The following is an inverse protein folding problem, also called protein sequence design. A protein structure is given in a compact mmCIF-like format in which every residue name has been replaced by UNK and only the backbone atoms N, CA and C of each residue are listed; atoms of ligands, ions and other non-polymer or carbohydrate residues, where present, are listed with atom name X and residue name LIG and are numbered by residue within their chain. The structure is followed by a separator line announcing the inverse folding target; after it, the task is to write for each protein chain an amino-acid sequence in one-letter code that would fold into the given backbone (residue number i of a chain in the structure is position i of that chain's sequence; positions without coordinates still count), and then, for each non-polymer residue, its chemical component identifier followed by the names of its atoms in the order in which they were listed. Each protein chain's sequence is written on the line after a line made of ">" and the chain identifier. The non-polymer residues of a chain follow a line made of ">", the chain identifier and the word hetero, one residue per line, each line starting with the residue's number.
data_IF_512038587248
#
_entry.id   IF_512038587248
#
_cell.length_a   1.000
_cell.length_b   1.000
_cell.length_c   1.000
_cell.angle_alpha   90.00
_cell.angle_beta   90.00
_cell.angle_gamma   90.00
#
_symmetry.space_group_name_H-M   'P 1'
#
loop_
_entity.id
_entity.type
_entity.pdbx_description
1 polymer ?
#
# COMPACT_ATOMS: atom_id res chain seq x y z
N UNK A 1 22.11 4.02 10.06
CA UNK A 1 21.03 5.32 9.88
C UNK A 1 21.35 5.87 8.74
N UNK A 2 22.29 6.25 7.84
CA UNK A 2 22.03 7.18 7.07
C UNK A 2 21.00 7.49 6.23
N UNK A 3 20.02 6.13 5.59
CA UNK A 3 18.87 6.40 5.36
C UNK A 3 17.43 7.22 5.49
N UNK A 4 17.55 6.83 7.00
CA UNK A 4 16.66 7.28 7.82
C UNK A 4 16.71 8.81 8.18
N UNK A 5 18.03 8.98 8.36
CA UNK A 5 18.82 10.72 8.19
C UNK A 5 18.61 10.95 6.67
N UNK A 6 18.71 10.89 5.59
CA UNK A 6 18.53 11.18 4.55
C UNK A 6 16.92 11.44 4.14
N UNK A 7 16.31 10.49 4.32
CA UNK A 7 14.73 10.67 4.21
C UNK A 7 14.72 11.98 4.95
N UNK A 8 15.00 11.97 6.52
CA UNK A 8 14.65 13.37 7.42
C UNK A 8 15.47 14.81 6.94
N UNK A 9 16.50 14.77 6.25
CA UNK A 9 17.04 16.42 5.51
C UNK A 9 16.20 16.36 4.34
N UNK A 10 15.37 15.11 3.36
CA UNK A 10 14.58 15.45 2.08
C UNK A 10 13.43 15.93 2.81
N UNK A 11 12.81 15.41 3.71
CA UNK A 11 11.55 15.92 4.17
C UNK A 11 12.17 17.68 4.38
N UNK A 12 13.14 17.87 5.28
CA UNK A 12 13.32 19.25 5.84
C UNK A 12 13.47 20.56 4.34
N UNK A 13 14.65 19.64 3.44
CA UNK A 13 14.55 20.88 2.22
C UNK A 13 13.65 21.35 1.75
N UNK A 14 12.55 19.99 1.51
CA UNK A 14 11.28 20.13 0.64
C UNK A 14 10.19 20.99 1.06
N UNK A 15 10.57 21.59 2.59
CA UNK A 15 9.84 21.85 3.78
C UNK A 15 8.37 21.37 3.79
N UNK A 16 8.71 19.86 3.84
CA UNK A 16 7.20 19.29 4.27
C UNK A 16 6.60 19.01 5.54
N UNK A 17 6.00 19.81 5.95
CA UNK A 17 5.52 20.03 7.42
C UNK A 17 4.26 19.09 7.58
N UNK A 18 4.32 17.81 8.45
CA UNK A 18 3.48 17.21 8.79
C UNK A 18 2.48 17.50 10.02
N UNK A 19 1.48 16.92 9.88
CA UNK A 19 0.30 17.41 11.12
C UNK A 19 0.14 16.05 12.06
N UNK A 20 0.40 14.91 11.78
CA UNK A 20 0.47 13.44 12.75
C UNK A 20 1.56 13.07 11.66
N UNK A 21 2.38 12.02 13.21
CA UNK A 21 2.77 10.78 12.82
C UNK A 21 2.97 9.48 13.17
N UNK A 22 2.35 8.44 12.35
CA UNK A 22 2.03 7.01 12.99
C UNK A 22 2.76 6.03 12.89
N UNK A 23 3.65 5.64 13.27
CA UNK A 23 4.79 4.28 13.37
C UNK A 23 4.05 2.99 13.80
N UNK A 24 4.59 2.12 12.91
CA UNK A 24 4.79 1.12 14.00
C UNK A 24 5.84 1.24 15.11
N UNK A 25 5.38 0.49 16.26
CA UNK A 25 6.08 0.57 17.59
C UNK A 25 7.67 -0.77 17.35
N UNK A 26 7.61 -1.29 16.60
CA UNK A 26 9.10 -1.86 15.85
C UNK A 26 10.42 -0.88 15.58
N UNK A 27 11.36 -1.10 16.47
CA UNK A 27 12.65 -0.77 16.40
C UNK A 27 13.19 0.43 14.97
N UNK A 28 12.96 -0.65 14.12
CA UNK A 28 13.41 0.31 12.87
C UNK A 28 12.44 1.30 12.16
N UNK A 29 10.95 1.32 12.14
CA UNK A 29 10.02 2.02 11.95
C UNK A 29 10.16 3.36 12.66
N UNK A 30 10.04 2.54 13.90
CA UNK A 30 10.28 4.07 15.31
C UNK A 30 11.40 4.61 14.68
N UNK A 31 12.41 4.51 14.81
CA UNK A 31 13.65 5.33 14.42
C UNK A 31 13.73 5.79 13.20
N UNK A 32 13.26 5.81 12.21
CA UNK A 32 13.21 6.37 11.14
C UNK A 32 12.43 7.12 11.37
N UNK A 33 10.95 6.90 11.60
CA UNK A 33 10.00 8.08 12.24
C UNK A 33 10.62 9.11 13.41
N UNK A 34 11.20 8.70 14.29
CA UNK A 34 11.65 9.78 15.07
C UNK A 34 13.22 10.61 14.41
N UNK A 35 13.89 10.03 13.37
CA UNK A 35 14.43 11.01 12.91
C UNK A 35 14.09 12.07 11.57
N UNK A 36 12.75 11.58 11.17
CA UNK A 36 11.66 12.84 10.42
C UNK A 36 11.48 13.73 11.50
N UNK A 37 10.50 13.68 12.77
CA UNK A 37 10.03 14.07 13.73
C UNK A 37 11.12 15.27 14.00
N UNK A 38 12.27 14.65 14.37
CA UNK A 38 13.46 15.98 14.93
C UNK A 38 13.76 16.95 14.04
N UNK A 39 13.70 16.46 12.74
CA UNK A 39 13.55 17.73 11.43
C UNK A 39 12.03 18.45 11.36
N UNK A 40 11.51 18.27 12.20
CA UNK A 40 10.21 18.98 11.99
C UNK A 40 9.99 20.95 12.67
N UNK A 41 10.82 20.92 13.22
CA UNK A 41 11.41 22.17 13.98
C UNK A 41 10.66 22.12 15.23
N UNK A 42 10.81 22.64 16.38
CA UNK A 42 9.74 23.29 17.72
C UNK A 42 9.10 23.74 17.86
N UNK A 43 8.39 24.51 16.77
CA UNK A 43 7.18 25.34 16.63
C UNK A 43 5.94 24.13 16.61
N UNK A 44 5.93 23.50 16.71
CA UNK A 44 4.94 22.47 16.13
C UNK A 44 5.09 21.20 16.67
N UNK A 45 4.06 21.01 18.10
CA UNK A 45 4.23 19.60 18.93
C UNK A 45 3.02 18.92 17.49
N UNK A 46 3.90 18.11 16.75
CA UNK A 46 3.54 17.07 15.50
C UNK A 46 3.61 15.48 16.36
N UNK A 47 1.80 15.49 16.81
CA UNK A 47 1.53 14.15 17.31
C UNK A 47 2.14 12.99 16.66
N UNK A 48 3.03 12.19 17.60
CA UNK A 48 3.48 11.27 17.39
C UNK A 48 2.96 9.76 17.86
N UNK A 49 2.39 9.07 17.30
CA UNK A 49 2.02 7.67 18.09
C UNK A 49 2.06 6.50 17.21
N UNK A 50 2.63 5.49 18.44
CA UNK A 50 3.36 4.17 18.10
C UNK A 50 2.29 3.13 18.27
N UNK A 51 1.86 2.25 16.91
CA UNK A 51 0.93 1.43 16.88
C UNK A 51 1.02 0.24 16.55
N UNK A 52 1.02 -1.07 17.23
CA UNK A 52 1.08 -2.54 17.13
C UNK A 52 0.59 -2.74 15.24
N UNK A 53 -0.30 -2.57 15.15
CA UNK A 53 -1.25 -2.43 13.86
C UNK A 53 -0.81 -1.73 12.69
N UNK A 54 0.40 -0.94 12.88
CA UNK A 54 1.85 -0.59 11.60
C UNK A 54 2.76 -1.96 11.48
N UNK A 55 2.44 -2.90 12.13
CA UNK A 55 3.66 -3.84 12.38
C UNK A 55 3.70 -4.64 10.77
N UNK A 56 4.42 -5.69 10.55
CA UNK A 56 4.92 -5.85 9.66
C UNK A 56 4.06 -7.24 9.53
N UNK A 57 3.85 -8.07 8.64
CA UNK A 57 3.13 -9.27 8.39
C UNK A 57 4.09 -10.22 9.85
N UNK A 58 2.79 -10.62 10.36
CA UNK A 58 3.57 -12.02 11.40
C UNK A 58 3.94 -13.43 10.43
N UNK A 59 5.06 -13.56 10.73
CA UNK A 59 5.42 -15.03 10.40
C UNK A 59 5.32 -16.00 11.11
N UNK A 60 5.21 -15.96 12.51
CA UNK A 60 5.27 -17.11 13.50
C UNK A 60 6.21 -17.55 13.14
N UNK A 61 6.08 -19.09 13.61
CA UNK A 61 7.18 -20.11 13.35
C UNK A 61 8.17 -19.99 12.10
N UNK A 62 7.63 -19.01 11.55
CA UNK A 62 8.56 -19.04 10.37
C UNK A 62 9.84 -17.68 9.99
N UNK A 63 9.27 -17.15 11.22
CA UNK A 63 10.48 -15.91 11.63
C UNK A 63 11.75 -16.35 11.89
N UNK A 64 12.47 -15.72 11.07
CA UNK A 64 14.30 -16.17 11.38
C UNK A 64 14.66 -17.48 10.36
N UNK A 65 13.59 -18.10 9.65
CA UNK A 65 13.51 -19.22 8.91
C UNK A 65 14.67 -18.92 7.42
N UNK A 66 14.80 -19.85 7.17
CA UNK A 66 15.47 -19.86 5.91
C UNK A 66 14.53 -20.41 4.81
N UNK A 67 14.17 -19.91 3.73
CA UNK A 67 13.24 -20.60 2.75
C UNK A 67 13.86 -22.10 2.49
N UNK A 68 13.20 -22.74 2.49
CA UNK A 68 13.19 -24.25 2.36
C UNK A 68 12.24 -24.46 0.62
N UNK A 69 13.03 -25.10 -0.33
CA UNK A 69 12.06 -25.87 -1.57
C UNK A 69 10.47 -26.61 -0.95
N UNK A 70 9.72 -26.42 -1.48
CA UNK A 70 8.81 -27.09 -1.93
C UNK A 70 8.41 -28.74 -1.88
N UNK A 71 8.91 -29.37 -0.87
CA UNK A 71 8.69 -30.74 -1.56
C UNK A 71 7.56 -31.77 -2.20
N UNK A 72 7.30 -32.19 -3.16
CA UNK A 72 6.27 -32.59 -3.71
C UNK A 72 5.64 -33.85 -3.09
N UNK A 73 6.42 -34.79 -1.98
CA UNK A 73 5.57 -35.78 -1.58
C UNK A 73 5.11 -35.20 -0.18
N UNK A 74 5.54 -34.02 0.50
CA UNK A 74 4.97 -33.58 1.63
C UNK A 74 3.59 -32.38 1.80
N UNK A 75 2.95 -32.38 2.63
CA UNK A 75 2.37 -31.49 2.71
C UNK A 75 2.78 -30.48 3.56
N UNK A 76 1.95 -29.20 3.51
CA UNK A 76 2.40 -28.10 4.11
C UNK A 76 2.87 -28.20 5.64
N UNK A 77 1.56 -28.71 6.43
CA UNK A 77 2.06 -29.21 7.34
C UNK A 77 3.24 -30.15 8.14
N UNK A 78 3.45 -31.44 7.35
CA UNK A 78 4.37 -32.06 7.17
C UNK A 78 6.23 -31.08 7.20
N UNK A 79 5.71 -29.94 6.55
CA UNK A 79 7.13 -29.11 6.07
C UNK A 79 7.11 -28.43 7.26
N UNK A 80 6.22 -28.05 8.17
CA UNK A 80 6.61 -27.13 9.28
C UNK A 80 7.23 -28.10 10.76
N UNK A 81 6.04 -29.50 10.67
CA UNK A 81 6.96 -29.99 11.45
C UNK A 81 8.38 -30.83 11.69
N UNK A 82 8.64 -30.48 10.08
CA UNK A 82 10.27 -30.89 9.79
C UNK A 82 11.13 -29.79 9.78
N UNK A 83 10.39 -28.53 10.40
CA UNK A 83 11.22 -27.11 10.53
C UNK A 83 11.48 -26.48 9.08
N UNK A 84 10.65 -27.18 8.32
CA UNK A 84 11.02 -26.68 7.06
C UNK A 84 9.87 -25.51 6.29
N UNK A 85 10.32 -24.51 5.94
CA UNK A 85 9.49 -23.48 5.83
C UNK A 85 9.43 -23.04 4.39
N UNK A 86 8.54 -23.40 3.29
CA UNK A 86 8.26 -23.25 1.96
C UNK A 86 7.49 -21.85 1.82
N UNK A 87 7.70 -21.17 0.35
CA UNK A 87 7.24 -20.34 0.33
C UNK A 87 5.42 -20.45 -0.04
N UNK A 88 4.94 -19.67 0.68
CA UNK A 88 3.56 -19.81 0.55
C UNK A 88 2.75 -18.74 -0.82
N UNK A 89 1.85 -19.38 -1.71
CA UNK A 89 1.71 -19.01 -2.99
C UNK A 89 -0.18 -17.75 -2.67
N UNK A 90 -0.90 -18.42 -2.01
CA UNK A 90 -2.54 -17.80 -1.42
C UNK A 90 -1.90 -17.49 -0.44
N UNK A 91 -3.23 -16.69 -0.85
CA UNK A 91 -3.92 -15.37 0.21
C UNK A 91 -3.71 -16.07 1.97
N UNK A 92 -4.42 -16.36 1.95
CA UNK A 92 -5.00 -17.26 3.12
C UNK A 92 -3.90 -18.21 4.08
N UNK A 93 -2.83 -18.76 3.18
CA UNK A 93 -1.69 -19.26 3.71
C UNK A 93 -0.93 -18.97 4.92
N UNK A 94 -0.62 -19.58 5.64
CA UNK A 94 0.50 -18.81 6.74
C UNK A 94 0.90 -19.44 7.16
N UNK A 95 2.18 -19.24 8.02
CA UNK A 95 3.11 -20.41 8.87
C UNK A 95 2.41 -20.26 11.00
N UNK A 96 2.56 -21.61 11.32
CA UNK A 96 2.06 -21.91 12.54
C UNK A 96 2.27 -20.47 13.38
N UNK A 97 1.32 -19.98 13.87
CA UNK A 97 1.25 -18.45 14.76
C UNK A 97 1.50 -17.30 14.05
N UNK A 98 1.49 -17.75 12.89
CA UNK A 98 1.52 -16.63 11.96
C UNK A 98 0.47 -15.53 11.29
N UNK A 99 0.65 -14.71 10.33
CA UNK A 99 -0.72 -13.87 10.26
C UNK A 99 -0.72 -14.17 8.24
N UNK A 100 -1.85 -14.14 7.96
CA UNK A 100 -1.58 -14.36 6.65
C UNK A 100 -2.14 -13.21 5.45
N UNK A 101 -1.85 -13.34 3.98
CA UNK A 101 -2.20 -11.73 3.73
C UNK A 101 -3.17 -11.23 3.63
N UNK A 102 -4.67 -12.17 4.21
CA UNK A 102 -6.29 -11.51 3.77
C UNK A 102 -6.26 -10.96 5.08
N UNK A 103 -5.54 -11.99 6.54
CA UNK A 103 -5.12 -11.05 7.88
C UNK A 103 -5.00 -9.57 7.76
N UNK A 104 -3.41 -9.61 6.96
CA UNK A 104 -2.94 -8.15 7.27
C UNK A 104 -3.90 -7.46 5.76
N UNK A 105 -4.70 -7.61 5.42
CA UNK A 105 -5.59 -6.70 4.65
C UNK A 105 -6.31 -6.46 5.54
N UNK A 106 -7.59 -7.37 5.98
CA UNK A 106 -7.91 -7.01 7.07
C UNK A 106 -7.15 -6.05 8.05
N UNK A 107 -5.97 -6.43 8.57
CA UNK A 107 -5.50 -5.01 9.09
C UNK A 107 -4.89 -3.56 8.78
N UNK A 108 -4.97 -4.01 7.25
CA UNK A 108 -5.04 -2.54 6.80
C UNK A 108 -5.87 -1.86 6.70
N UNK A 109 -7.29 -2.63 6.41
CA UNK A 109 -8.81 -1.56 6.66
C UNK A 109 -9.09 -1.25 7.38
N UNK A 110 -8.65 -1.74 8.58
CA UNK A 110 -8.37 -0.91 10.01
C UNK A 110 -7.67 0.14 9.97
N UNK A 111 -7.09 0.43 9.24
CA UNK A 111 -5.90 1.38 9.50
C UNK A 111 -6.35 2.79 8.78
N UNK A 112 -7.18 2.08 7.45
CA UNK A 112 -7.88 3.32 6.75
C UNK A 112 -9.16 3.49 7.61
N UNK A 113 -9.74 2.65 7.93
CA UNK A 113 -11.30 3.15 8.82
C UNK A 113 -10.63 4.19 10.18
N UNK A 114 -9.42 3.97 10.43
CA UNK A 114 -9.54 4.65 11.88
C UNK A 114 -8.06 5.46 12.02
N UNK A 115 -7.46 5.60 11.04
CA UNK A 115 -6.59 6.85 10.86
C UNK A 115 -6.48 7.40 9.64
N UNK A 116 -6.95 6.90 8.60
CA UNK A 116 -6.93 7.74 7.00
C UNK A 116 -8.61 8.40 7.52
N UNK A 117 -9.32 7.66 7.73
CA UNK A 117 -10.45 8.50 7.34
C UNK A 117 -10.38 9.60 8.68
N UNK A 118 -10.44 8.97 10.02
CA UNK A 118 -10.11 10.37 11.03
C UNK A 118 -9.07 11.66 10.61
N UNK A 119 -8.00 11.18 9.90
CA UNK A 119 -7.13 12.64 9.61
C UNK A 119 -8.05 13.80 8.18
N UNK A 120 -8.97 12.59 7.75
CA UNK A 120 -9.64 13.52 6.58
C UNK A 120 -10.61 14.15 6.79
N UNK A 121 -11.11 13.56 8.05
CA UNK A 121 -12.46 14.24 8.86
C UNK A 121 -11.72 15.37 9.53
N UNK A 122 -10.68 15.30 10.37
CA UNK A 122 -10.20 16.43 10.97
C UNK A 122 -9.81 17.77 9.92
N UNK A 123 -9.49 17.39 8.60
CA UNK A 123 -8.84 18.23 7.29
C UNK A 123 -10.39 18.79 7.16
N UNK A 124 -11.30 18.44 6.98
CA UNK A 124 -12.54 18.91 6.63
C UNK A 124 -13.31 19.86 7.64
N UNK A 125 -12.69 19.73 8.75
CA UNK A 125 -13.49 20.19 10.45
C UNK A 125 -12.55 21.77 10.25
N UNK A 126 -11.05 21.49 10.28
CA UNK A 126 -10.43 22.35 9.85
C UNK A 126 -9.86 23.47 8.85
N UNK A 127 -10.79 23.21 8.36
CA UNK A 127 -10.60 23.62 6.52
C UNK A 127 -9.26 23.50 6.19
N UNK A 128 -8.52 23.00 6.57
CA UNK A 128 -7.25 23.50 6.16
C UNK A 128 -6.33 21.86 5.82
N UNK A 129 -5.82 21.95 4.93
CA UNK A 129 -5.04 20.89 4.14
C UNK A 129 -4.03 19.99 5.27
N UNK A 130 -4.23 18.65 5.27
CA UNK A 130 -3.38 17.93 5.99
C UNK A 130 -2.23 17.15 5.35
N UNK A 131 -1.39 16.77 6.18
CA UNK A 131 -0.15 16.11 5.79
C UNK A 131 0.16 15.23 6.81
N UNK A 132 0.24 13.49 6.39
CA UNK A 132 0.45 12.43 7.48
C UNK A 132 1.50 11.76 7.41
N UNK A 133 2.18 11.47 7.72
CA UNK A 133 2.99 10.44 7.62
C UNK A 133 2.90 9.03 8.67
N UNK A 134 3.01 8.18 7.64
CA UNK A 134 2.74 6.63 8.16
C UNK A 134 4.40 5.68 7.77
N UNK A 135 5.12 5.55 8.94
CA UNK A 135 5.78 4.61 8.97
C UNK A 135 5.37 3.53 9.14
N UNK A 136 6.20 2.60 8.44
CA UNK A 136 5.77 1.03 8.35
C UNK A 136 6.71 0.25 8.11
N UNK A 137 6.30 -1.21 7.23
CA UNK A 137 7.27 -1.98 6.42
C UNK A 137 7.41 -2.74 5.17
N UNK A 138 7.62 -3.61 4.58
CA UNK A 138 7.52 -3.99 2.95
C UNK A 138 6.20 -4.21 2.74
N UNK A 139 5.81 -5.56 3.17
CA UNK A 139 4.76 -6.03 2.80
C UNK A 139 3.47 -5.60 3.34
N UNK A 140 3.56 -4.63 4.62
CA UNK A 140 2.45 -3.73 5.40
C UNK A 140 2.20 -2.77 4.19
N UNK A 141 3.02 -2.48 3.90
CA UNK A 141 3.12 -0.67 2.61
C UNK A 141 2.53 -1.31 1.77
N UNK A 142 3.05 -2.18 1.12
CA UNK A 142 2.17 -3.18 -0.23
C UNK A 142 0.66 -3.08 -0.15
N UNK A 143 0.04 -3.45 1.00
CA UNK A 143 -1.25 -4.27 1.17
C UNK A 143 -2.08 -2.84 1.53
N UNK A 144 -1.44 -1.92 2.25
CA UNK A 144 -2.09 -0.58 2.55
C UNK A 144 -1.96 0.39 1.97
N UNK A 145 -1.30 0.64 0.81
CA UNK A 145 -1.30 1.35 -0.62
C UNK A 145 -2.56 0.64 -1.35
N UNK A 146 -2.28 -0.60 -1.68
CA UNK A 146 -3.35 -1.02 -2.47
C UNK A 146 -4.54 -1.36 -2.12
N UNK A 147 -4.68 -1.51 -0.17
CA UNK A 147 -6.15 -1.14 -0.07
C UNK A 147 -7.09 0.41 -0.32
N UNK A 148 -5.89 1.24 0.17
CA UNK A 148 -6.01 2.70 -0.46
C UNK A 148 -6.41 3.22 -1.86
N UNK A 149 -5.96 2.24 -2.60
CA UNK A 149 -6.08 2.59 -4.13
C UNK A 149 -7.48 2.26 -4.74
N UNK A 150 -7.67 0.87 -3.71
CA UNK A 150 -8.82 0.17 -4.27
C UNK A 150 -10.36 0.83 -3.70
N UNK A 151 -10.30 1.36 -2.75
CA UNK A 151 -11.50 2.23 -1.78
C UNK A 151 -11.99 3.83 -2.98
N UNK A 152 -11.14 3.91 -4.00
CA UNK A 152 -11.33 4.74 -4.89
C UNK A 152 -12.69 4.08 -5.66
N UNK A 153 -14.35 3.74 -5.55
CA UNK A 153 -15.06 3.23 -6.47
C UNK A 153 -15.48 3.69 -7.77
N UNK A 154 -14.66 4.96 -8.13
CA UNK A 154 -14.94 5.44 -9.36
C UNK A 154 -13.38 5.03 -10.15
N UNK A 155 -12.46 5.31 -9.66
CA UNK A 155 -11.06 4.93 -10.16
C UNK A 155 -10.44 3.62 -9.95
N UNK A 156 -11.16 2.22 -9.20
CA UNK A 156 -10.19 1.08 -9.01
C UNK A 156 -9.07 0.80 -9.43
N UNK A 157 -8.04 1.38 -8.83
CA UNK A 157 -6.79 0.74 -9.78
C UNK A 157 -6.42 -0.82 -10.03
N UNK A 158 -7.25 -1.20 -9.29
CA UNK A 158 -7.24 -2.85 -9.17
C UNK A 158 -5.75 -3.17 -8.76
N UNK A 159 -5.05 -3.04 -8.57
CA UNK A 159 -3.87 -2.81 -8.35
C UNK A 159 -3.71 -3.96 -6.88
N UNK A 160 -2.71 -4.80 -7.16
CA UNK A 160 -2.51 -5.72 -5.65
C UNK A 160 -1.37 -5.61 -4.93
N UNK A 161 -1.16 -6.07 -4.11
CA UNK A 161 0.09 -5.93 -3.10
C UNK A 161 1.43 -6.53 -3.80
N UNK A 162 1.02 -7.68 -5.00
CA UNK A 162 2.51 -8.00 -6.03
C UNK A 162 2.72 -6.79 -6.38
N UNK A 163 2.51 -6.07 -7.29
CA UNK A 163 3.06 -5.01 -7.87
C UNK A 163 3.43 -3.71 -7.25
N UNK A 164 3.50 -4.08 -6.10
CA UNK A 164 3.64 -3.28 -5.07
C UNK A 164 5.26 -3.63 -4.40
N UNK A 165 5.56 -4.89 -4.57
CA UNK A 165 6.57 -5.68 -3.67
C UNK A 165 7.65 -4.80 -4.03
N UNK A 166 8.76 -5.11 -2.94
CA UNK A 166 10.20 -4.86 -3.38
C UNK A 166 10.65 -3.27 -3.34
N UNK A 167 9.49 -2.56 -2.23
CA UNK A 167 9.87 -1.13 -1.85
C UNK A 167 11.07 -0.84 -1.16
N UNK A 168 12.09 0.30 -1.49
CA UNK A 168 13.07 0.60 -0.93
C UNK A 168 12.41 0.82 0.59
N UNK A 169 14.17 0.37 1.44
CA UNK A 169 14.05 0.96 2.70
C UNK A 169 13.77 2.72 2.43
N UNK A 170 13.31 3.33 3.46
CA UNK A 170 12.81 4.72 3.27
C UNK A 170 12.64 5.32 2.21
N UNK A 171 12.05 4.45 1.05
CA UNK A 171 11.36 4.69 -0.17
C UNK A 171 9.77 5.21 0.41
N UNK A 172 9.24 6.16 -0.75
CA UNK A 172 8.05 6.64 -0.01
C UNK A 172 7.02 6.85 -1.18
N UNK A 173 5.76 6.63 -0.79
CA UNK A 173 4.62 6.53 -1.22
C UNK A 173 3.89 7.46 -0.74
N UNK A 174 3.24 8.23 -1.67
CA UNK A 174 2.87 9.86 -1.20
C UNK A 174 1.19 9.39 -2.40
N UNK A 175 0.30 9.74 -1.62
CA UNK A 175 -1.11 9.71 -1.97
C UNK A 175 -2.21 11.21 -1.80
N UNK A 176 -2.70 11.68 -2.40
CA UNK A 176 -3.89 12.42 -1.85
C UNK A 176 -5.12 11.72 -1.69
N UNK A 177 -5.96 11.85 -0.90
CA UNK A 177 -7.04 10.88 -0.29
C UNK A 177 -8.02 11.93 0.21
N UNK A 178 -9.04 11.63 -0.26
CA UNK A 178 -10.24 12.81 -0.01
C UNK A 178 -11.71 12.01 0.09
N UNK A 179 -12.68 12.59 0.90
CA UNK A 179 -14.05 11.68 0.28
C UNK A 179 -15.00 12.79 -0.75
N UNK A 180 -15.62 11.94 -1.07
CA UNK A 180 -16.53 12.44 -2.08
C UNK A 180 -18.05 12.15 -1.83
N UNK A 181 -18.82 12.93 -1.32
CA UNK A 181 -20.27 12.45 -1.32
C UNK A 181 -21.28 12.68 -2.55
N UNK A 182 -22.00 11.42 -3.03
CA UNK A 182 -22.58 11.53 -4.15
C UNK A 182 -24.07 11.88 -3.24
N UNK A 183 -24.51 12.52 -4.27
CA UNK A 183 -26.02 12.45 -3.64
C UNK A 183 -26.98 11.78 -4.87
N UNK A 184 -27.26 10.64 -5.14
CA UNK A 184 -28.07 10.03 -5.97
C UNK A 184 -29.79 10.34 -5.62
N UNK A 185 -30.17 10.64 -6.84
CA UNK A 185 -31.55 11.22 -7.12
C UNK A 185 -31.96 10.06 -7.86
N UNK A 186 -32.83 8.79 -7.17
CA UNK A 186 -33.58 8.75 -7.92
C UNK A 186 -34.91 8.71 -8.60
N UNK A 187 -34.71 9.01 -9.57
CA UNK A 187 -35.95 9.22 -10.28
C UNK A 187 -37.11 7.55 -10.09
N UNK A 188 -37.84 7.77 -9.64
CA UNK A 188 -38.62 6.73 -9.40
C UNK A 188 -39.88 6.33 -10.66
N UNK A 189 -39.22 5.98 -11.86
CA UNK A 189 -40.05 5.48 -12.97
C UNK A 189 -41.50 4.47 -12.03
N UNK A 190 -42.42 5.34 -11.87
CA UNK A 190 -43.63 4.32 -11.66
C UNK A 190 -43.80 3.16 -13.31
N UNK A 191 -43.52 2.55 -12.74
CA UNK A 191 -44.10 1.49 -14.34
C UNK A 191 -45.08 1.56 -14.73
N UNK A 192 -45.34 1.87 -15.54
CA UNK A 192 -46.56 2.12 -16.49
C UNK A 192 -46.93 0.61 -17.07
N UNK A 193 -47.62 -0.16 -15.92
CA UNK A 193 -48.68 -1.60 -16.19
C UNK A 193 -49.15 -1.22 -17.41
N UNK A 194 -49.09 -1.67 -18.73
CA UNK A 194 -49.35 -2.19 -20.21
C UNK A 194 -50.67 -2.58 -19.58
N UNK A 195 -51.98 -2.43 -19.53
CA UNK A 195 -52.92 -3.32 -20.08
C UNK A 195 -53.63 -3.24 -21.14
N UNK A 196 -53.98 -4.28 -21.92
CA UNK A 196 -54.67 -4.10 -23.35
C UNK A 196 -55.98 -3.28 -23.64
N UNK A 197 -55.85 -2.89 -24.61
CA UNK A 197 -57.15 -2.23 -25.07
C UNK A 197 -58.47 -2.45 -24.87
N UNK A 198 -59.18 -1.73 -24.13
CA UNK A 198 -60.57 -1.73 -24.72
C UNK A 198 -61.47 -0.68 -23.86
N UNK A 199 -62.09 0.57 -24.90
CA UNK A 199 -63.68 1.04 -24.05
C UNK A 199 -63.36 1.90 -22.75
N UNK A 200 -63.42 3.36 -23.63
CA UNK A 200 -64.33 4.60 -23.33
C UNK A 200 -65.18 4.20 -21.95
N UNK A 201 -64.85 5.48 -20.66
CA UNK A 201 -65.63 6.09 -19.91
C UNK A 201 -65.12 7.05 -19.43
N UNK A 202 -65.71 8.17 -19.36
CA UNK A 202 -65.20 9.41 -19.07
C UNK A 202 -65.03 9.57 -17.27
N UNK A 203 -64.25 9.77 -16.76
CA UNK A 203 -64.22 10.27 -15.22
C UNK A 203 -62.84 11.17 -14.85
N UNK A 204 -62.83 12.36 -14.55
CA UNK A 204 -61.74 12.70 -13.90
C UNK A 204 -60.41 12.32 -13.07
N UNK A 205 -59.52 12.25 -13.53
CA UNK A 205 -58.29 11.67 -12.82
C UNK A 205 -57.36 12.75 -12.09
N UNK A 206 -57.99 13.20 -11.43
CA UNK A 206 -56.94 14.59 -10.35
C UNK A 206 -55.65 13.61 -9.71
N UNK A 207 -54.58 14.12 -10.57
CA UNK A 207 -53.31 13.27 -9.97
C UNK A 207 -52.44 13.82 -9.14
N UNK A 208 -52.39 12.83 -8.25
CA UNK A 208 -51.57 12.73 -7.19
C UNK A 208 -49.85 13.28 -7.40
N UNK A 209 -49.53 14.29 -7.00
CA UNK A 209 -47.97 14.75 -7.38
C UNK A 209 -47.48 13.14 -6.19
N UNK A 210 -45.83 13.15 -7.39
CA UNK A 210 -45.16 12.12 -7.37
C UNK A 210 -44.21 12.19 -6.38
N UNK A 211 -44.53 11.67 -4.91
CA UNK A 211 -43.67 11.70 -3.78
C UNK A 211 -42.24 11.84 -4.36
N UNK A 212 -41.47 12.51 -4.46
CA UNK A 212 -39.50 12.15 -5.05
C UNK A 212 -39.16 11.79 -3.56
N UNK A 213 -39.06 10.78 -2.87
CA UNK A 213 -38.36 10.26 -1.71
C UNK A 213 -37.45 9.32 -2.15
N UNK A 214 -36.04 9.99 -1.51
CA UNK A 214 -34.88 9.01 -0.56
C UNK A 214 -33.27 9.52 -1.74
N UNK A 215 -33.42 10.57 -0.65
CA UNK A 215 -32.27 11.02 -1.64
C UNK A 215 -30.67 9.90 -0.78
N UNK A 216 -29.84 9.01 -0.95
CA UNK A 216 -29.05 8.24 -0.60
C UNK A 216 -27.79 9.20 -0.95
N UNK A 217 -27.22 8.75 0.04
CA UNK A 217 -26.10 9.96 0.48
C UNK A 217 -24.77 8.79 -0.03
N UNK A 218 -24.09 8.69 -0.52
CA UNK A 218 -22.91 7.69 -0.65
C UNK A 218 -21.68 8.43 -0.69
N UNK A 219 -21.19 7.96 0.58
CA UNK A 219 -19.26 8.75 0.97
C UNK A 219 -18.50 7.95 -0.07
N UNK A 220 -17.86 8.53 -1.09
CA UNK A 220 -16.70 6.99 -0.84
C UNK A 220 -15.01 8.07 -0.79
N UNK A 221 -14.20 7.36 -0.74
CA UNK A 221 -12.77 7.91 -1.10
C UNK A 221 -12.64 8.45 -2.54
N UNK A 222 -11.75 9.46 -2.62
CA UNK A 222 -11.15 9.27 -3.98
C UNK A 222 -9.88 9.62 -3.46
N UNK A 223 -9.23 9.18 -4.30
CA UNK A 223 -7.71 8.95 -3.94
C UNK A 223 -6.75 9.03 -5.31
N UNK A 224 -5.51 10.22 -5.26
CA UNK A 224 -4.60 10.08 -6.29
C UNK A 224 -3.18 9.72 -6.02
N UNK A 225 -2.60 9.06 -6.65
CA UNK A 225 -1.24 9.26 -6.09
C UNK A 225 -0.38 10.09 -7.26
N UNK A 226 0.47 10.47 -5.85
CA UNK A 226 1.39 11.72 -5.96
C UNK A 226 3.21 10.80 -6.60
N UNK A 227 3.44 9.91 -5.92
CA UNK A 227 4.36 8.63 -6.50
C UNK A 227 4.25 7.60 -5.89
N UNK A 228 4.58 6.51 -5.99
CA UNK A 228 4.56 4.73 -5.47
C UNK A 228 6.65 5.15 -5.46
N UNK A 229 7.22 4.08 -3.94
CA UNK A 229 8.16 4.10 -3.41
C UNK A 229 9.59 5.04 -4.18
N UNK A 230 8.95 6.58 -4.07
CA UNK A 230 10.21 7.32 -4.46
C UNK A 230 11.09 7.46 -3.49
N UNK A 231 12.36 7.65 -3.57
CA UNK A 231 13.85 7.74 -3.11
C UNK A 231 14.70 7.82 -3.56
N UNK A 232 14.46 9.50 -4.25
CA UNK A 232 15.80 10.38 -4.89
C UNK A 232 16.34 10.83 -3.53
N UNK A 233 16.16 10.70 -2.03
CA UNK A 233 16.76 10.85 -1.18
C UNK A 233 17.92 10.52 -1.00
N UNK A 234 17.80 8.49 -1.53
CA UNK A 234 18.76 7.48 -1.28
C UNK A 234 19.29 8.06 -2.46
N UNK A 235 19.77 8.65 -3.87
CA UNK A 235 20.19 8.80 -5.00
C UNK A 235 22.26 8.65 -4.31
N UNK A 236 22.31 9.72 -3.34
CA UNK A 236 24.09 9.94 -2.78
C UNK A 236 24.42 8.97 -1.96
N UNK A 237 23.50 7.67 -1.40
CA UNK A 237 23.68 6.68 -0.64
C UNK A 237 24.05 5.41 -1.42
N UNK A 238 25.63 4.98 -0.98
CA UNK A 238 25.72 3.85 -1.17
C UNK A 238 25.00 2.69 -1.00
N UNK A 239 24.38 2.01 -1.29
CA UNK A 239 23.38 0.42 -0.81
C UNK A 239 24.72 0.00 0.21
N UNK A 240 24.21 0.16 1.39
CA UNK A 240 25.17 -1.02 2.32
C UNK A 240 24.80 -2.44 1.64
N UNK A 241 25.97 -3.26 1.21
CA UNK A 241 25.91 -4.41 1.19
C UNK A 241 25.42 -5.40 2.64
N UNK A 242 23.86 -5.35 1.96
CA UNK A 242 23.43 -5.89 4.00
C UNK A 242 22.97 -4.68 4.76
N UNK A 243 21.57 -3.64 4.06
CA UNK A 243 21.60 -2.30 5.08
C UNK A 243 20.44 -3.63 6.33
N UNK A 244 20.30 -2.44 7.04
CA UNK A 244 19.98 -2.95 8.60
C UNK A 244 18.49 -3.91 8.79
N UNK A 245 18.11 -4.37 7.37
CA UNK A 245 16.86 -5.56 7.41
C UNK A 245 17.57 -6.54 7.96
N UNK A 246 19.02 -6.78 7.66
CA UNK A 246 20.04 -7.29 8.83
C UNK A 246 20.49 -7.31 10.33
N UNK A 247 19.74 -6.83 11.24
CA UNK A 247 19.67 -6.38 12.50
C UNK A 247 18.62 -6.40 12.73
N UNK A 248 18.31 -7.95 13.43
CA UNK A 248 17.03 -8.63 13.73
C UNK A 248 17.05 -7.93 15.28
N UNK A 249 16.27 -7.48 15.50
CA UNK A 249 16.05 -6.42 17.09
C UNK A 249 14.56 -6.63 17.49
N UNK A 250 13.68 -8.01 17.02
CA UNK A 250 12.71 -8.36 17.32
C UNK A 250 13.81 -10.07 17.25
N UNK A 251 14.61 -10.52 18.29
CA UNK A 251 15.02 -11.84 17.99
C UNK A 251 14.14 -13.29 17.34
N UNK A 252 12.61 -13.16 17.21
CA UNK A 252 12.25 -13.58 16.09
C UNK A 252 12.38 -12.91 14.98
N UNK A 253 12.13 -11.76 14.27
CA UNK A 253 11.58 -11.41 13.30
C UNK A 253 13.39 -10.98 12.43
N UNK A 254 13.28 -11.78 11.43
CA UNK A 254 14.86 -11.58 10.31
C UNK A 254 14.05 -10.93 8.77
N UNK A 255 15.77 -10.53 8.10
CA UNK A 255 15.26 -9.92 6.75
C UNK A 255 13.86 -10.52 6.14
N UNK A 256 13.08 -9.26 5.44
CA UNK A 256 12.11 -9.96 4.64
C UNK A 256 12.50 -9.88 3.49
N UNK A 257 13.74 -9.83 2.70
CA UNK A 257 14.73 -10.14 1.72
C UNK A 257 14.61 -11.72 1.78
N UNK A 258 14.87 -12.45 2.34
CA UNK A 258 14.58 -13.77 1.91
C UNK A 258 13.21 -14.02 1.98
N UNK A 259 11.98 -13.55 2.47
CA UNK A 259 10.83 -13.84 2.13
C UNK A 259 9.97 -12.99 0.80
N UNK A 260 10.67 -12.28 0.69
CA UNK A 260 10.28 -11.99 -1.16
C UNK A 260 11.22 -11.87 -2.42
N UNK A 261 11.31 -13.59 -2.54
CA UNK A 261 11.89 -13.90 -3.26
C UNK A 261 12.02 -13.10 -4.70
N UNK A 262 13.54 -12.78 -4.91
CA UNK A 262 13.63 -12.73 -5.96
C UNK A 262 13.54 -13.17 -7.14
N UNK A 263 12.28 -12.72 -7.78
CA UNK A 263 12.44 -13.23 -9.52
C UNK A 263 13.95 -12.21 -10.13
N UNK A 264 14.57 -13.42 -9.95
CA UNK A 264 15.73 -12.99 -10.80
C UNK A 264 15.28 -12.99 -12.44
N UNK A 265 15.03 -11.69 -13.01
CA UNK A 265 15.22 -11.53 -14.93
C UNK A 265 16.53 -11.67 -14.82
N UNK A 266 16.98 -12.51 -15.14
CA UNK A 266 17.91 -13.41 -15.93
C UNK A 266 18.50 -12.37 -16.96
N UNK A 267 19.42 -11.45 -17.02
CA UNK A 267 20.21 -11.15 -17.90
C UNK A 267 21.06 -11.21 -18.41
N UNK A 268 21.12 -12.23 -19.34
CA UNK A 268 22.20 -12.86 -19.84
C UNK A 268 23.40 -11.92 -20.23
N UNK A 269 24.31 -12.07 -20.37
CA UNK A 269 25.70 -10.83 -20.23
C UNK A 269 25.73 -11.15 -21.90
N UNK A 270 25.35 -10.10 -22.66
CA UNK A 270 26.17 -9.82 -24.16
C UNK A 270 27.23 -9.64 -23.96
N UNK A 271 28.32 -10.49 -24.55
CA UNK A 271 29.33 -10.45 -24.77
C UNK A 271 29.94 -9.55 -25.80
N UNK A 272 31.21 -8.48 -26.13
CA UNK A 272 31.98 -8.18 -26.46
C UNK A 272 31.25 -6.42 -26.75
N UNK A 273 32.14 -5.65 -26.63
CA UNK A 273 33.19 -4.83 -28.11
C UNK A 273 34.20 -3.83 -26.52
N UNK A 274 35.37 -4.31 -27.07
CA UNK A 274 36.66 -3.69 -26.84
C UNK A 274 36.51 -2.39 -27.97
N UNK A 275 36.94 -0.69 -27.39
CA UNK A 275 37.60 -0.05 -28.25
C UNK A 275 38.41 -0.40 -29.39
N UNK A 276 38.42 0.09 -30.41
CA UNK A 276 39.49 0.51 -31.34
C UNK A 276 39.32 0.23 -33.06
N UNK A 277 39.32 1.91 -33.53
CA UNK A 277 40.09 1.52 -34.60
C UNK A 277 39.78 0.80 -35.94
N UNK A 278 39.32 2.18 -37.06
CA UNK A 278 39.04 1.94 -38.39
C UNK A 278 38.64 0.84 -39.44
N UNK A 279 37.39 1.56 -40.24
CA UNK A 279 36.78 1.49 -41.17
C UNK A 279 38.65 0.90 -42.64
N UNK A 280 38.33 0.16 -43.70
CA UNK A 280 37.14 0.35 -44.56
C UNK A 280 36.83 -0.44 -45.61
N UNK A 281 35.80 -0.57 -46.14
CA UNK A 281 34.79 -1.07 -47.74
C UNK A 281 34.99 -2.44 -47.95
N UNK A 282 34.00 -2.71 -48.42
CA UNK A 282 33.65 -3.20 -49.70
C UNK A 282 33.07 -4.67 -49.47
N UNK A 283 31.90 -4.69 -50.48
CA UNK A 283 31.23 -5.43 -51.53
C UNK A 283 30.27 -6.32 -50.68
N UNK A 284 29.04 -6.55 -51.27
CA UNK A 284 27.98 -7.49 -51.22
C UNK A 284 28.37 -8.14 -52.61
N UNK A 285 27.62 -9.25 -53.71
CA UNK A 285 26.27 -10.16 -52.59
C UNK A 285 26.69 -11.76 -52.54
N UNK A 286 25.44 -12.19 -52.38
CA UNK A 286 24.18 -12.96 -52.78
C UNK A 286 23.53 -13.71 -51.78
#
# INVERSE_FOLDING_TARGET
>A
MPQAEALAEHFAQNKVSLDAIYTSDLLRAKTTAQAVLARQGECNAVPFRELPLLREQNFGAGEGMKFSKMEKNLSIAAHFAKGKFPALYTREAKFPGGESLDELAERAEVVISDIITAEVLKEHESNRQRTVAIFSHGIFIAELVAAILNKDSQNRSGITNRELRGMHNTGCTSLNVTLKVFVFFCMGFSSLKRSPVHKVSHHQAQGQPATTSVKSRNVTFCVQTKGIDRHVHLSNLHRQKGGIGSLAHDPAQQDIRAFLGSQQRSTKPVSGISKGTELPTRFKPY
#
